data_IF_248467438974
#
_entry.id   IF_248467438974
#
_cell.length_a   1.000
_cell.length_b   1.000
_cell.length_c   1.000
_cell.angle_alpha   90.00
_cell.angle_beta   90.00
_cell.angle_gamma   90.00
#
_symmetry.space_group_name_H-M   'P 1'
#
loop_
_entity.id
_entity.type
_entity.pdbx_description
1 polymer ?
#
# COMPACT_ATOMS: atom_id res chain seq x y z
N UNK A 1 -19.00 -0.89 -19.14
CA UNK A 1 -18.10 -1.41 -19.95
C UNK A 1 -18.79 -2.36 -20.68
N UNK A 2 -18.83 -2.86 -21.94
CA UNK A 2 -19.09 -3.78 -22.79
C UNK A 2 -18.17 -4.37 -23.67
N UNK A 3 -16.88 -4.15 -23.75
CA UNK A 3 -15.82 -5.24 -24.71
C UNK A 3 -15.58 -6.01 -24.07
N UNK A 4 -16.24 -7.52 -24.25
CA UNK A 4 -15.63 -8.52 -24.06
C UNK A 4 -16.15 -9.97 -25.06
N UNK A 5 -15.59 -10.53 -25.89
CA UNK A 5 -15.81 -11.83 -26.46
C UNK A 5 -17.25 -12.49 -25.87
N UNK A 6 -18.09 -12.51 -27.06
CA UNK A 6 -19.30 -13.60 -26.37
C UNK A 6 -18.86 -15.07 -26.34
N UNK A 7 -19.69 -15.76 -25.78
CA UNK A 7 -19.62 -17.08 -25.50
C UNK A 7 -18.65 -18.10 -24.07
N UNK A 8 -18.07 -18.40 -24.51
CA UNK A 8 -17.55 -19.51 -23.43
C UNK A 8 -16.16 -18.56 -22.53
N UNK A 9 -15.74 -17.16 -23.78
CA UNK A 9 -14.61 -16.21 -23.37
C UNK A 9 -15.42 -15.32 -22.26
N UNK A 10 -16.97 -15.11 -22.69
CA UNK A 10 -17.51 -14.00 -21.85
C UNK A 10 -16.70 -13.59 -20.53
N UNK A 11 -16.12 -12.17 -19.94
CA UNK A 11 -15.69 -11.89 -18.90
C UNK A 11 -14.61 -12.48 -18.83
N UNK A 12 -14.02 -13.70 -19.41
CA UNK A 12 -12.36 -13.49 -19.62
C UNK A 12 -11.40 -12.60 -20.02
N UNK A 13 -11.91 -12.73 -21.58
CA UNK A 13 -11.15 -11.57 -22.27
C UNK A 13 -11.33 -9.98 -21.79
N UNK A 14 -10.40 -9.64 -21.37
CA UNK A 14 -10.68 -7.92 -20.86
C UNK A 14 -10.02 -6.94 -21.56
N UNK A 15 -10.17 -6.26 -21.82
CA UNK A 15 -9.56 -4.90 -22.61
C UNK A 15 -9.49 -3.96 -21.71
N UNK A 16 -7.89 -2.67 -21.68
CA UNK A 16 -8.03 -2.02 -20.92
C UNK A 16 -9.00 -0.97 -21.35
N UNK A 17 -8.53 0.22 -20.46
CA UNK A 17 -10.08 1.46 -20.84
C UNK A 17 -8.64 2.09 -21.09
N UNK A 18 -8.85 3.33 -22.04
CA UNK A 18 -8.04 4.15 -22.33
C UNK A 18 -6.73 4.74 -21.36
N UNK A 19 -7.54 5.44 -20.15
CA UNK A 19 -6.78 5.89 -18.98
C UNK A 19 -6.14 4.69 -17.85
N UNK A 20 -5.95 3.20 -18.72
CA UNK A 20 -5.24 2.58 -17.61
C UNK A 20 -4.10 2.47 -17.64
N UNK A 21 -3.60 2.28 -17.10
CA UNK A 21 -2.20 2.49 -16.22
C UNK A 21 -1.40 0.96 -15.40
N UNK A 22 -0.72 0.41 -16.26
CA UNK A 22 -0.48 -1.43 -15.34
C UNK A 22 1.28 -0.94 -14.90
N UNK A 23 1.08 -1.26 -13.52
CA UNK A 23 2.06 -0.77 -12.29
C UNK A 23 3.47 -1.62 -12.95
N UNK A 24 4.70 -0.80 -13.14
CA UNK A 24 5.68 -1.39 -13.61
C UNK A 24 7.05 -1.73 -11.84
N UNK A 25 6.27 -1.21 -10.65
CA UNK A 25 6.87 -1.73 -9.78
C UNK A 25 7.74 -0.89 -9.41
N UNK A 26 7.98 -0.37 -7.90
CA UNK A 26 8.87 0.23 -7.53
C UNK A 26 9.47 -0.50 -6.09
N UNK A 27 10.78 -0.53 -5.42
CA UNK A 27 11.27 -0.92 -4.47
C UNK A 27 10.72 -0.71 -3.29
N UNK A 28 10.92 -1.53 -2.10
CA UNK A 28 9.58 -1.22 -0.96
C UNK A 28 10.35 -0.84 0.00
N UNK A 29 11.63 -1.29 -0.07
CA UNK A 29 12.58 -0.59 0.91
C UNK A 29 12.50 0.42 1.66
N UNK A 30 12.70 1.26 0.87
CA UNK A 30 12.63 2.60 0.97
C UNK A 30 11.51 3.20 2.03
N UNK A 31 10.09 3.15 1.40
CA UNK A 31 9.11 3.17 2.73
C UNK A 31 8.61 2.38 4.32
N UNK A 32 9.28 0.92 3.88
CA UNK A 32 9.78 0.32 5.10
C UNK A 32 10.52 1.47 6.30
N UNK A 33 11.62 1.84 5.59
CA UNK A 33 12.56 2.52 6.56
C UNK A 33 12.08 3.86 6.90
N UNK A 34 11.77 4.48 5.72
CA UNK A 34 10.53 5.49 6.39
C UNK A 34 10.16 5.88 7.62
N UNK A 35 8.72 4.76 7.59
CA UNK A 35 7.92 4.31 8.43
C UNK A 35 8.28 4.24 9.79
N UNK A 36 9.29 3.41 9.78
CA UNK A 36 10.14 3.22 11.07
C UNK A 36 10.19 4.43 11.84
N UNK A 37 11.43 5.12 10.68
CA UNK A 37 11.72 6.25 11.51
C UNK A 37 10.43 7.57 11.80
N UNK A 38 9.01 7.45 11.44
CA UNK A 38 8.00 7.83 11.95
C UNK A 38 7.23 6.90 13.22
N UNK A 39 8.23 6.31 13.18
CA UNK A 39 7.24 5.75 14.89
C UNK A 39 6.71 4.90 14.57
N UNK A 40 6.67 3.76 13.65
CA UNK A 40 6.29 2.52 13.07
C UNK A 40 7.18 1.76 14.02
N UNK A 41 6.89 0.79 15.09
CA UNK A 41 7.39 -0.21 15.65
C UNK A 41 7.56 -1.56 14.50
N UNK A 42 8.68 -1.93 14.99
CA UNK A 42 8.99 -3.17 14.11
C UNK A 42 8.13 -4.56 14.68
N UNK A 43 8.11 -5.27 13.56
CA UNK A 43 6.76 -6.44 14.47
C UNK A 43 7.78 -7.39 15.44
N UNK A 44 9.11 -7.71 15.35
CA UNK A 44 9.45 -8.07 16.20
C UNK A 44 9.88 -7.29 18.05
N UNK A 45 9.40 -6.26 17.85
CA UNK A 45 9.66 -5.40 19.17
C UNK A 45 7.86 -5.00 19.42
N UNK A 46 7.13 -5.54 18.77
CA UNK A 46 5.57 -5.34 19.39
C UNK A 46 5.40 -6.14 20.06
N UNK A 47 4.43 -5.58 21.28
CA UNK A 47 3.86 -5.82 22.46
C UNK A 47 2.37 -6.47 22.11
N UNK A 48 1.35 -7.38 22.10
CA UNK A 48 0.01 -6.93 21.77
C UNK A 48 -0.57 -6.87 23.33
N UNK A 49 0.41 -7.12 24.20
CA UNK A 49 -0.28 -6.74 25.65
C UNK A 49 -0.13 -5.48 26.28
N UNK A 50 0.39 -4.68 25.86
CA UNK A 50 1.50 -3.29 25.96
C UNK A 50 0.35 -2.48 24.87
N UNK A 51 0.25 -2.76 23.53
CA UNK A 51 -0.23 -2.08 22.50
C UNK A 51 -1.57 -2.93 21.75
N UNK A 52 -2.75 -3.58 22.61
CA UNK A 52 -4.09 -3.81 21.63
C UNK A 52 -4.23 -3.33 20.75
N UNK A 53 -4.35 -1.94 20.50
CA UNK A 53 -5.00 -1.00 19.66
C UNK A 53 -4.35 -0.77 19.10
N UNK A 54 -2.51 -1.47 18.44
CA UNK A 54 -2.45 -0.82 17.32
C UNK A 54 -2.45 -1.18 16.27
N UNK A 55 -2.50 -0.02 14.91
CA UNK A 55 -2.74 -0.45 13.79
C UNK A 55 -1.49 -1.56 12.98
N UNK A 56 -2.10 -2.34 12.70
CA UNK A 56 -1.06 -3.37 11.80
C UNK A 56 -0.52 -2.86 10.14
N UNK A 57 0.58 -2.72 10.08
CA UNK A 57 1.74 -1.94 8.78
C UNK A 57 1.59 -3.48 8.19
N UNK A 58 1.06 -3.21 6.60
CA UNK A 58 1.53 -4.61 5.64
C UNK A 58 2.36 -3.65 4.57
N UNK A 59 3.34 -4.11 4.17
CA UNK A 59 3.73 -3.52 3.04
C UNK A 59 4.16 -4.83 2.07
N UNK A 60 3.92 -5.12 1.07
CA UNK A 60 3.91 -5.75 -0.33
C UNK A 60 3.24 -6.99 0.38
N UNK A 61 2.21 -7.23 1.37
CA UNK A 61 1.53 -8.38 2.36
C UNK A 61 2.39 -9.07 3.44
N UNK A 62 3.61 -8.35 3.60
CA UNK A 62 4.10 -8.65 5.10
C UNK A 62 3.74 -7.76 5.90
N UNK A 63 3.66 -8.52 6.93
CA UNK A 63 3.40 -7.75 7.88
C UNK A 63 4.63 -7.01 8.63
N UNK A 64 4.77 -5.57 8.79
CA UNK A 64 6.56 -5.35 8.96
C UNK A 64 6.55 -4.41 10.14
N UNK A 65 5.08 -4.20 10.71
CA UNK A 65 5.19 -3.32 12.03
C UNK A 65 3.35 -3.32 12.20
N UNK A 66 3.68 -2.38 13.44
CA UNK A 66 3.04 -1.48 14.09
C UNK A 66 2.75 -0.35 14.29
N UNK A 67 1.96 0.58 14.03
CA UNK A 67 1.69 2.18 14.36
C UNK A 67 0.21 2.18 15.33
N UNK A 68 0.81 3.30 16.41
CA UNK A 68 -0.41 3.93 17.58
C UNK A 68 -0.97 4.88 16.80
N UNK A 69 -0.83 5.85 15.99
CA UNK A 69 -0.91 7.07 15.61
C UNK A 69 -1.17 6.92 13.64
N UNK A 70 -1.54 6.11 13.15
CA UNK A 70 -1.69 5.74 11.68
C UNK A 70 -2.41 7.12 10.61
N UNK A 71 -3.03 7.69 11.34
CA UNK A 71 -3.76 8.15 10.45
C UNK A 71 -2.66 9.22 9.83
N UNK A 72 -1.81 9.58 11.09
CA UNK A 72 -0.87 10.56 10.73
C UNK A 72 0.47 10.17 9.68
N UNK A 73 0.43 8.93 9.98
CA UNK A 73 1.46 8.31 9.02
C UNK A 73 0.68 8.24 7.41
N UNK A 74 -0.37 8.01 7.38
CA UNK A 74 -1.12 8.02 6.49
C UNK A 74 -1.08 9.39 5.56
N UNK A 75 -1.42 10.74 6.44
CA UNK A 75 -1.54 11.91 5.72
C UNK A 75 -0.11 12.16 4.99
N UNK A 76 1.10 11.64 6.09
CA UNK A 76 2.44 11.95 4.89
C UNK A 76 2.91 10.89 4.10
N UNK A 77 2.54 10.19 3.82
CA UNK A 77 2.12 9.25 2.39
C UNK A 77 2.10 9.49 1.75
N UNK A 78 0.35 10.11 1.63
CA UNK A 78 -0.67 10.46 0.81
C UNK A 78 0.42 12.12 -0.10
N UNK A 79 0.98 12.42 0.84
CA UNK A 79 1.83 13.64 0.56
C UNK A 79 3.22 13.51 -0.52
N UNK A 80 4.01 12.65 0.29
CA UNK A 80 4.91 12.22 -0.31
C UNK A 80 4.99 12.02 -1.77
N UNK A 81 2.95 11.05 -1.88
CA UNK A 81 2.97 10.30 -3.04
C UNK A 81 2.90 11.67 -3.85
N UNK A 82 1.85 12.69 -3.80
CA UNK A 82 1.49 13.67 -3.92
C UNK A 82 2.67 14.26 -4.91
N UNK A 83 4.18 14.40 -4.20
CA UNK A 83 4.58 15.58 -4.45
C UNK A 83 5.87 14.70 -5.51
N UNK A 84 5.62 13.57 -5.39
CA UNK A 84 6.85 12.60 -6.26
C UNK A 84 7.89 12.21 -5.62
N UNK A 85 7.90 12.54 -4.46
CA UNK A 85 9.04 11.66 -3.80
C UNK A 85 8.60 9.86 -3.50
N UNK A 86 7.83 9.31 -3.59
CA UNK A 86 7.15 8.02 -3.30
C UNK A 86 6.17 8.05 -4.93
N UNK A 87 6.99 7.04 -5.28
CA UNK A 87 6.45 6.69 -6.89
C UNK A 87 4.53 6.83 -6.87
N UNK A 88 4.49 7.35 -7.78
CA UNK A 88 2.44 7.47 -7.66
C UNK A 88 1.59 6.63 -8.17
N UNK A 89 2.63 5.66 -9.03
CA UNK A 89 1.76 3.41 -8.67
C UNK A 89 1.76 2.80 -7.41
N UNK A 90 2.40 3.72 -6.42
CA UNK A 90 2.41 2.90 -5.08
C UNK A 90 0.83 3.14 -4.31
N UNK A 91 0.19 2.04 -4.21
CA UNK A 91 -1.17 1.80 -3.34
C UNK A 91 -0.44 1.91 -1.71
N UNK A 92 -1.49 3.20 -1.18
CA UNK A 92 -2.06 3.05 0.30
C UNK A 92 -3.29 2.86 0.45
N UNK A 93 -3.79 2.15 1.53
CA UNK A 93 -4.99 1.43 1.88
C UNK A 93 -5.21 1.70 3.35
N UNK A 94 -6.55 2.45 3.84
CA UNK A 94 -6.43 2.27 5.59
C UNK A 94 -8.20 2.55 5.54
#
# INVERSE_FOLDING_TARGET
PAETPEGQACGLVKNLSLMCYVSVGSESTPITDFMTQRNMELLEEYDPTVNPNATKIFVNGVWVGVHTQPSQLVNVVQELRRSGVLSYEMSLVR
#
